data_IF_895820412110
#
_entry.id   IF_895820412110
#
_cell.length_a   1.000
_cell.length_b   1.000
_cell.length_c   1.000
_cell.angle_alpha   90.00
_cell.angle_beta   90.00
_cell.angle_gamma   90.00
#
_symmetry.space_group_name_H-M   'P 1'
#
loop_
_entity.id
_entity.type
_entity.pdbx_description
1 polymer ?
#
# COMPACT_ATOMS: atom_id res chain seq x y z
N UNK A 1 24.56 -1.86 -9.95
CA UNK A 1 23.79 -0.80 -10.48
C UNK A 1 23.67 -0.04 -9.37
N UNK A 2 23.88 1.49 -9.70
CA UNK A 2 23.59 2.71 -8.30
C UNK A 2 22.17 3.13 -8.38
N UNK A 3 21.29 3.67 -7.21
CA UNK A 3 20.31 4.12 -7.28
C UNK A 3 20.23 5.09 -6.44
N UNK A 4 19.08 6.30 -6.49
CA UNK A 4 19.39 7.37 -5.26
C UNK A 4 17.78 6.80 -4.68
N UNK A 5 17.66 6.92 -3.51
CA UNK A 5 16.32 6.55 -2.50
C UNK A 5 15.85 7.53 -2.32
N UNK A 6 15.02 8.03 -1.80
CA UNK A 6 14.46 8.92 -0.88
C UNK A 6 13.83 8.06 0.54
N UNK A 7 14.00 8.26 1.40
CA UNK A 7 13.72 7.75 2.87
C UNK A 7 12.73 8.99 3.18
N UNK A 8 11.73 8.16 3.91
CA UNK A 8 10.43 9.05 4.67
C UNK A 8 10.01 8.40 5.87
N UNK A 9 11.08 8.32 6.69
CA UNK A 9 10.38 7.39 8.02
C UNK A 9 9.30 7.66 8.58
N UNK A 10 8.74 8.78 8.84
CA UNK A 10 7.26 9.39 9.11
C UNK A 10 6.98 9.18 10.70
N UNK A 11 6.18 8.69 10.93
CA UNK A 11 5.48 9.14 12.26
C UNK A 11 5.37 7.47 13.25
N UNK A 12 5.33 7.96 14.37
CA UNK A 12 4.94 6.43 15.21
C UNK A 12 5.92 5.33 14.67
N UNK A 13 5.31 4.04 14.43
CA UNK A 13 6.49 3.05 14.16
C UNK A 13 6.97 3.40 12.99
N UNK A 14 7.13 4.08 12.25
CA UNK A 14 7.83 4.44 10.74
C UNK A 14 9.12 4.56 10.97
N UNK A 15 9.56 5.13 11.93
CA UNK A 15 11.21 5.40 11.99
C UNK A 15 11.61 3.42 11.89
N UNK A 16 11.13 2.47 12.92
CA UNK A 16 11.86 1.32 13.30
C UNK A 16 11.49 0.52 12.15
N UNK A 17 9.91 0.63 11.41
CA UNK A 17 10.07 -0.65 10.39
C UNK A 17 10.62 -0.22 9.12
N UNK A 18 11.17 1.06 8.50
CA UNK A 18 12.17 1.98 7.79
C UNK A 18 13.60 1.65 8.17
N UNK A 19 13.95 1.46 8.84
CA UNK A 19 15.22 1.22 9.50
C UNK A 19 15.57 -0.51 9.09
N UNK A 20 14.97 -1.18 9.17
CA UNK A 20 14.83 -2.84 9.20
C UNK A 20 14.81 -3.22 7.46
N UNK A 21 13.98 -2.25 6.69
CA UNK A 21 14.27 -2.38 5.55
C UNK A 21 15.69 -1.64 4.86
N UNK A 22 15.67 -0.90 5.52
CA UNK A 22 16.85 0.01 5.29
C UNK A 22 18.38 -1.39 5.20
N UNK A 23 17.90 -2.10 6.14
CA UNK A 23 19.07 -3.22 6.44
C UNK A 23 19.00 -4.02 5.41
N UNK A 24 17.97 -4.69 5.12
CA UNK A 24 17.34 -5.75 3.98
C UNK A 24 17.86 -4.92 3.16
N UNK A 25 18.15 -4.06 2.56
CA UNK A 25 18.54 -3.36 1.14
C UNK A 25 19.92 -2.88 1.29
N UNK A 26 20.42 -2.30 2.55
CA UNK A 26 21.97 -3.07 2.29
C UNK A 26 22.66 -4.28 2.22
N UNK A 27 21.78 -5.17 2.69
CA UNK A 27 22.05 -6.48 2.58
C UNK A 27 22.27 -7.22 1.22
N UNK A 28 21.16 -6.46 0.33
CA UNK A 28 20.91 -7.06 -1.21
C UNK A 28 22.30 -6.06 -1.81
N UNK A 29 22.28 -5.18 -1.53
CA UNK A 29 23.60 -4.02 -2.18
C UNK A 29 25.14 -5.05 -1.95
N UNK A 30 24.92 -5.57 -0.85
CA UNK A 30 26.24 -6.11 -0.34
C UNK A 30 26.55 -7.55 -0.93
N UNK A 31 25.31 -8.23 -1.17
CA UNK A 31 25.22 -10.00 -1.82
C UNK A 31 25.20 -9.68 -3.55
N UNK A 32 25.04 -8.53 -4.35
CA UNK A 32 24.77 -8.36 -5.86
C UNK A 32 25.21 -7.33 -6.33
N UNK A 33 25.78 -6.93 -5.51
CA UNK A 33 27.27 -6.02 -6.13
C UNK A 33 26.64 -4.27 -6.18
N UNK A 34 25.18 -4.08 -5.86
CA UNK A 34 24.66 -2.57 -6.08
C UNK A 34 25.14 -1.81 -5.06
N UNK A 35 24.81 -0.61 -5.37
CA UNK A 35 25.01 0.82 -4.53
C UNK A 35 23.74 1.46 -4.23
N UNK A 36 23.12 1.61 -3.16
CA UNK A 36 22.04 2.39 -2.77
C UNK A 36 22.33 4.08 -2.08
N UNK A 37 22.31 5.00 -2.43
CA UNK A 37 22.48 6.12 -1.71
C UNK A 37 21.13 6.24 -1.23
N UNK A 38 20.71 7.28 -0.08
CA UNK A 38 20.00 7.47 0.68
C UNK A 38 19.92 8.76 1.10
N UNK A 39 18.67 9.75 0.97
CA UNK A 39 18.36 11.12 1.26
C UNK A 39 17.18 10.75 2.47
N UNK A 40 17.57 11.22 3.22
CA UNK A 40 16.12 11.34 4.08
C UNK A 40 15.08 13.03 4.40
N UNK A 41 14.32 12.52 4.01
CA UNK A 41 12.94 13.62 4.08
C UNK A 41 11.89 13.29 5.30
N UNK A 42 11.78 14.69 5.23
CA UNK A 42 10.91 14.74 6.49
C UNK A 42 9.40 15.26 5.61
N UNK A 43 8.23 14.17 6.93
CA UNK A 43 6.60 14.31 6.12
C UNK A 43 5.83 13.77 7.46
N UNK A 44 4.30 14.42 7.32
CA UNK A 44 3.82 13.89 8.31
C UNK A 44 3.86 14.98 9.33
N UNK A 45 3.35 13.97 10.82
CA UNK A 45 3.87 14.89 12.42
C UNK A 45 5.05 15.17 12.53
N UNK A 46 6.40 14.68 11.93
CA UNK A 46 7.50 14.61 11.65
C UNK A 46 7.89 15.91 11.53
N UNK A 47 7.06 16.28 10.00
CA UNK A 47 7.62 17.08 9.33
C UNK A 47 7.00 18.33 9.83
N UNK A 48 5.99 18.17 10.54
CA UNK A 48 5.20 19.24 11.31
C UNK A 48 5.85 19.63 12.71
N UNK A 49 6.46 18.93 13.53
CA UNK A 49 7.11 19.27 14.63
C UNK A 49 8.65 19.75 14.14
N UNK A 50 8.94 20.39 13.17
CA UNK A 50 10.33 20.73 12.89
C UNK A 50 9.92 22.04 12.01
N UNK A 51 8.84 21.95 10.64
CA UNK A 51 8.69 22.85 10.22
C UNK A 51 7.72 23.54 9.92
N UNK A 52 6.94 22.97 11.05
CA UNK A 52 4.90 23.57 10.88
C UNK A 52 4.42 23.13 10.24
N UNK A 53 4.71 22.30 9.16
CA UNK A 53 4.02 22.09 7.68
C UNK A 53 4.24 20.66 7.31
N UNK A 54 2.59 19.91 7.05
CA UNK A 54 3.12 18.28 6.83
C UNK A 54 3.75 17.91 5.78
N UNK A 55 4.39 18.58 5.09
CA UNK A 55 5.38 18.40 3.67
C UNK A 55 6.24 20.30 3.31
N UNK A 56 7.15 20.12 2.95
CA UNK A 56 8.05 21.22 2.24
C UNK A 56 8.06 20.92 0.86
N UNK A 57 8.51 22.06 0.31
CA UNK A 57 8.77 22.12 -0.94
C UNK A 57 9.80 21.37 -1.42
N UNK A 58 11.05 21.57 -0.59
CA UNK A 58 12.50 21.03 -0.51
C UNK A 58 12.10 19.32 -0.21
N UNK A 59 11.27 18.75 0.49
CA UNK A 59 10.47 17.34 0.47
C UNK A 59 10.67 16.65 -0.29
N UNK A 60 9.69 17.62 -1.33
CA UNK A 60 9.21 17.40 -2.64
C UNK A 60 9.78 16.78 -3.50
N UNK A 61 11.21 18.15 -3.22
CA UNK A 61 12.26 18.28 -4.83
C UNK A 61 12.95 17.18 -4.46
N UNK A 62 13.75 16.96 -3.55
CA UNK A 62 14.44 15.67 -2.78
C UNK A 62 13.97 14.28 -3.66
N UNK A 63 12.53 13.79 -3.16
CA UNK A 63 11.81 13.06 -3.52
C UNK A 63 11.59 12.83 -4.96
N UNK A 64 11.25 13.93 -5.66
CA UNK A 64 10.93 13.87 -7.38
C UNK A 64 12.73 14.04 -8.05
N UNK A 65 13.65 13.93 -7.50
CA UNK A 65 15.50 13.62 -7.83
C UNK A 65 15.81 12.77 -7.32
N UNK A 66 15.10 11.70 -6.54
CA UNK A 66 15.21 9.97 -6.35
C UNK A 66 14.85 9.40 -7.65
N UNK A 67 15.26 8.34 -7.37
CA UNK A 67 14.90 6.91 -8.60
C UNK A 67 13.80 6.19 -7.57
N UNK A 68 13.39 6.33 -6.12
CA UNK A 68 12.18 5.84 -6.19
C UNK A 68 12.43 6.79 -4.70
N UNK A 69 10.99 6.43 -3.89
CA UNK A 69 10.40 6.71 -2.34
C UNK A 69 10.20 5.32 -1.31
N UNK A 70 11.02 5.55 -0.37
CA UNK A 70 10.61 4.28 0.45
C UNK A 70 10.13 4.69 2.26
N UNK A 71 9.17 4.81 2.14
CA UNK A 71 8.04 5.58 3.45
C UNK A 71 7.88 4.16 3.99
N UNK A 72 7.87 5.08 5.63
CA UNK A 72 7.14 4.52 6.69
C UNK A 72 5.40 4.56 6.61
N UNK A 73 5.11 5.16 8.10
CA UNK A 73 3.83 5.37 8.19
C UNK A 73 3.60 6.59 8.87
N UNK A 74 2.50 6.91 8.25
CA UNK A 74 2.33 8.94 8.45
C UNK A 74 0.64 8.95 9.50
N UNK A 75 1.11 9.57 10.17
CA UNK A 75 -0.34 10.25 11.17
C UNK A 75 0.10 10.08 12.66
N UNK A 76 -0.98 9.73 13.42
CA UNK A 76 -1.23 9.79 14.64
C UNK A 76 -2.44 9.27 15.31
N UNK A 77 -2.60 9.28 16.67
CA UNK A 77 -3.67 9.14 17.41
C UNK A 77 -4.64 10.32 17.82
N UNK A 78 -5.80 10.18 17.04
CA UNK A 78 -6.54 11.61 16.11
C UNK A 78 -7.18 11.93 17.65
N UNK A 79 -7.04 11.33 19.24
CA UNK A 79 -7.74 11.99 20.22
C UNK A 79 -6.46 12.35 21.27
N UNK A 80 -4.95 12.25 21.20
CA UNK A 80 -4.00 12.24 21.87
C UNK A 80 -2.82 13.46 21.11
N UNK A 81 -2.92 13.32 19.77
CA UNK A 81 -1.71 13.98 19.23
C UNK A 81 -1.90 15.53 18.93
N UNK A 82 -1.11 15.85 18.86
CA UNK A 82 -1.05 17.79 18.95
C UNK A 82 -1.62 18.19 17.39
N UNK A 83 -0.85 17.56 16.77
CA UNK A 83 -1.37 17.44 14.76
C UNK A 83 -3.12 17.63 14.67
N UNK A 84 -3.77 17.07 15.16
CA UNK A 84 -5.44 16.53 15.32
C UNK A 84 -6.36 18.09 15.26
N UNK A 85 -5.30 18.94 16.16
CA UNK A 85 -5.67 20.26 16.78
C UNK A 85 -5.71 20.88 15.29
N UNK A 86 -4.52 20.49 14.77
CA UNK A 86 -4.68 21.84 13.51
C UNK A 86 -5.71 21.41 12.59
N UNK A 87 -5.67 22.72 11.61
CA UNK A 87 -6.75 22.30 10.63
C UNK A 87 -6.37 21.30 9.69
N UNK A 88 -7.52 20.73 9.18
CA UNK A 88 -7.50 19.70 8.29
C UNK A 88 -5.89 19.65 7.48
N UNK A 89 -6.00 20.82 6.71
CA UNK A 89 -5.04 21.10 5.26
C UNK A 89 -3.41 20.92 5.71
N UNK A 90 -3.02 21.03 7.29
CA UNK A 90 -2.13 20.92 8.06
C UNK A 90 -1.85 20.00 8.91
N UNK A 91 -3.02 19.03 8.47
CA UNK A 91 -2.56 17.86 9.26
C UNK A 91 -1.97 16.65 8.87
N UNK A 92 -0.94 15.51 9.57
CA UNK A 92 -0.31 14.22 8.54
C UNK A 92 -0.64 13.73 7.21
N UNK A 93 -1.84 13.54 7.14
CA UNK A 93 -2.73 13.05 6.06
C UNK A 93 -2.84 14.13 4.86
N UNK A 94 -2.67 15.44 5.34
CA UNK A 94 -2.58 16.46 4.32
C UNK A 94 -1.14 16.31 3.48
N UNK A 95 -0.25 15.98 4.28
CA UNK A 95 1.15 15.83 3.77
C UNK A 95 1.17 14.71 2.34
N UNK A 96 0.42 13.28 3.14
CA UNK A 96 0.57 12.09 2.34
C UNK A 96 -0.44 12.10 1.26
N UNK A 97 -1.11 13.09 0.89
CA UNK A 97 -1.81 13.54 -0.46
C UNK A 97 -1.25 14.35 -1.28
N UNK A 98 -0.68 15.40 -0.61
CA UNK A 98 0.13 16.49 -1.56
C UNK A 98 1.18 15.73 -1.67
N UNK A 99 1.85 14.51 -1.01
CA UNK A 99 3.28 14.20 -2.14
C UNK A 99 3.09 13.31 -3.02
N UNK A 100 1.85 12.38 -2.79
CA UNK A 100 1.28 11.28 -3.87
C UNK A 100 0.90 11.67 -5.21
N UNK A 101 0.22 13.36 -5.18
CA UNK A 101 -0.32 14.31 -6.03
C UNK A 101 0.92 15.07 -6.67
N UNK A 102 2.04 15.24 -6.11
CA UNK A 102 3.34 16.34 -6.15
C UNK A 102 4.17 15.03 -7.43
N UNK A 103 3.94 13.87 -6.89
CA UNK A 103 5.00 12.71 -7.65
C UNK A 103 3.90 12.25 -8.27
N UNK A 104 2.56 12.85 -8.62
CA UNK A 104 2.03 12.43 -9.97
C UNK A 104 1.76 10.54 -9.40
N UNK A 105 1.43 9.84 -8.47
CA UNK A 105 0.99 9.02 -7.97
C UNK A 105 -0.02 7.90 -8.55
N UNK A 106 -0.44 8.12 -9.48
CA UNK A 106 -2.06 7.60 -9.55
C UNK A 106 -2.45 5.71 -9.53
N UNK A 107 -1.28 5.12 -9.44
CA UNK A 107 -1.67 3.56 -9.35
C UNK A 107 -1.38 2.88 -7.80
N UNK A 108 -1.96 2.77 -7.02
CA UNK A 108 -1.68 2.19 -5.71
C UNK A 108 -1.92 0.36 -5.86
N UNK A 109 -0.67 -0.07 -5.60
CA UNK A 109 -1.08 -1.65 -5.77
C UNK A 109 -0.90 -2.46 -4.44
N UNK A 110 -1.87 -3.40 -4.07
CA UNK A 110 -1.41 -3.82 -2.65
C UNK A 110 -1.61 -5.29 -2.76
N UNK A 111 -1.04 -5.55 -3.01
CA UNK A 111 -0.86 -7.41 -2.81
C UNK A 111 -1.90 -7.62 -1.74
N UNK A 112 -2.79 -9.05 -1.55
CA UNK A 112 -3.07 -9.84 -0.21
C UNK A 112 -2.62 -11.38 -0.91
N UNK A 113 -1.75 -11.77 -0.10
CA UNK A 113 -1.22 -13.24 -0.27
C UNK A 113 -1.33 -13.84 1.01
N UNK A 114 -1.85 -14.94 0.89
CA UNK A 114 -1.96 -15.63 2.64
C UNK A 114 -0.99 -16.84 2.25
N UNK A 115 0.36 -16.08 2.79
CA UNK A 115 1.24 -17.32 3.44
C UNK A 115 0.70 -18.61 4.29
N UNK A 116 0.78 -19.60 3.91
CA UNK A 116 0.16 -21.29 4.53
C UNK A 116 0.89 -20.88 5.72
N UNK A 117 1.94 -20.51 6.19
CA UNK A 117 2.63 -20.58 7.39
C UNK A 117 1.63 -19.49 8.49
N UNK A 118 1.29 -18.73 8.07
CA UNK A 118 -0.31 -17.91 8.97
C UNK A 118 -1.29 -18.24 8.83
N UNK A 119 -1.59 -19.32 8.06
CA UNK A 119 -3.28 -19.76 8.08
C UNK A 119 -4.01 -20.19 9.35
N UNK A 120 -3.31 -20.11 10.43
CA UNK A 120 -3.91 -20.36 11.54
C UNK A 120 -4.18 -18.32 12.23
N UNK A 121 -3.92 -17.38 11.34
CA UNK A 121 -3.44 -16.67 11.92
C UNK A 121 -5.27 -15.87 11.08
N UNK A 122 -5.67 -16.21 9.99
CA UNK A 122 -6.56 -16.02 8.92
C UNK A 122 -8.05 -16.14 10.17
N UNK A 123 -8.75 -15.49 9.59
CA UNK A 123 -10.14 -15.78 10.39
C UNK A 123 -11.01 -16.43 9.89
N UNK A 124 -10.76 -16.73 8.23
CA UNK A 124 -11.28 -17.65 7.56
C UNK A 124 -11.16 -18.50 7.67
N UNK A 125 -12.17 -19.80 7.75
CA UNK A 125 -12.65 -21.22 8.09
C UNK A 125 -11.37 -21.76 6.58
N UNK A 126 -10.96 -22.93 6.97
CA UNK A 126 -10.59 -23.77 6.12
C UNK A 126 -11.20 -24.09 5.19
N UNK A 127 -12.35 -24.49 4.87
CA UNK A 127 -12.68 -24.71 4.07
C UNK A 127 -13.22 -23.36 3.05
N UNK A 128 -12.75 -22.55 3.04
CA UNK A 128 -13.11 -20.98 2.53
C UNK A 128 -11.31 -20.54 2.01
N UNK A 129 -10.00 -20.78 2.50
CA UNK A 129 -9.24 -20.76 2.46
C UNK A 129 -8.79 -21.73 1.41
N UNK A 130 -9.29 -23.17 1.35
CA UNK A 130 -8.77 -24.01 0.28
C UNK A 130 -7.48 -23.99 0.03
N UNK A 131 -6.88 -23.72 -1.07
CA UNK A 131 -5.54 -23.82 -1.39
C UNK A 131 -4.68 -22.66 -1.26
N UNK A 132 -5.57 -21.80 -0.37
CA UNK A 132 -4.89 -20.25 -0.27
C UNK A 132 -5.32 -19.22 -1.28
N UNK A 133 -4.97 -18.40 -1.33
CA UNK A 133 -5.84 -17.26 -2.44
C UNK A 133 -4.64 -15.87 -2.48
N UNK A 134 -4.01 -15.60 -3.77
CA UNK A 134 -3.17 -14.73 -4.16
C UNK A 134 -3.93 -13.69 -4.70
N UNK A 135 -4.55 -12.05 -4.62
CA UNK A 135 -4.33 -11.01 -5.00
C UNK A 135 -3.85 -9.80 -5.42
N UNK A 136 -4.20 -9.07 -5.85
CA UNK A 136 -3.22 -7.74 -5.93
C UNK A 136 -5.18 -7.04 -6.28
N UNK A 137 -5.00 -5.79 -5.38
CA UNK A 137 -6.01 -4.90 -5.85
C UNK A 137 -5.38 -3.63 -6.12
N UNK A 138 -5.32 -3.29 -7.33
CA UNK A 138 -5.31 -1.88 -8.18
C UNK A 138 -6.21 -0.47 -7.79
N UNK A 139 -5.53 0.02 -7.10
CA UNK A 139 -6.52 1.13 -6.36
C UNK A 139 -6.33 2.24 -7.07
N UNK A 140 -7.15 3.20 -8.02
CA UNK A 140 -6.85 4.56 -8.68
C UNK A 140 -6.45 5.48 -6.93
N UNK A 141 -5.13 6.10 -7.21
CA UNK A 141 -4.81 7.21 -5.76
C UNK A 141 -4.77 8.33 -6.01
N UNK A 142 -5.38 8.79 -7.12
CA UNK A 142 -4.96 10.63 -7.04
C UNK A 142 -6.37 11.09 -7.74
N UNK A 143 -7.83 10.48 -7.54
CA UNK A 143 -8.78 10.55 -8.28
C UNK A 143 -10.15 10.56 -7.35
N UNK A 144 -11.45 10.78 -7.59
CA UNK A 144 -11.93 10.43 -6.95
C UNK A 144 -12.60 11.00 -5.09
N UNK A 145 -13.22 11.02 -4.26
CA UNK A 145 -14.14 11.75 -3.58
C UNK A 145 -12.39 12.44 -2.19
N UNK A 146 -11.64 11.31 -2.60
CA UNK A 146 -10.44 12.10 -1.62
C UNK A 146 -9.99 13.40 -1.95
N UNK A 147 -9.89 13.70 -3.52
CA UNK A 147 -9.51 14.82 -4.36
C UNK A 147 -10.47 15.57 -5.05
N UNK A 148 -11.70 15.28 -4.31
CA UNK A 148 -12.81 16.14 -4.85
C UNK A 148 -13.17 17.43 -4.06
N UNK A 149 -13.67 18.44 -4.54
CA UNK A 149 -14.55 19.52 -3.50
C UNK A 149 -14.84 19.42 -2.38
N UNK A 150 -14.78 20.08 -1.34
CA UNK A 150 -15.31 19.62 0.15
C UNK A 150 -15.42 21.00 0.46
N UNK A 151 -16.64 21.00 1.26
CA UNK A 151 -17.49 22.08 1.99
C UNK A 151 -18.10 21.73 2.87
N UNK A 152 -18.13 22.79 3.95
CA UNK A 152 -19.14 22.57 5.15
C UNK A 152 -19.38 24.01 5.61
N UNK A 153 -20.89 24.33 4.90
CA UNK A 153 -21.37 25.33 4.77
C UNK A 153 -22.80 25.08 5.58
N UNK A 154 -23.37 26.78 6.56
CA UNK A 154 -25.07 26.45 6.64
C UNK A 154 -26.13 26.42 5.02
N UNK A 155 -26.87 26.10 5.46
CA UNK A 155 -27.55 26.38 4.21
C UNK A 155 -29.15 25.89 4.52
N UNK A 156 -29.70 27.33 4.30
CA UNK A 156 -31.16 27.27 5.05
C UNK A 156 -31.04 27.24 6.71
N UNK A 157 -30.23 27.59 7.19
CA UNK A 157 -30.09 27.52 9.09
C UNK A 157 -29.72 26.18 9.51
N UNK A 158 -29.40 24.84 8.32
CA UNK A 158 -28.74 24.02 8.96
C UNK A 158 -27.52 23.66 8.26
N UNK A 159 -26.40 23.43 9.07
CA UNK A 159 -24.60 23.11 8.82
C UNK A 159 -25.14 21.19 8.01
N UNK A 160 -24.30 21.51 6.98
CA UNK A 160 -24.53 20.82 5.53
C UNK A 160 -22.94 20.74 4.97
N UNK A 161 -22.68 19.63 5.28
CA UNK A 161 -20.84 19.15 4.71
C UNK A 161 -21.46 18.35 3.45
N UNK A 162 -20.57 18.65 2.01
CA UNK A 162 -20.56 18.31 0.65
C UNK A 162 -19.32 17.74 0.46
N UNK A 163 -18.68 16.70 0.05
CA UNK A 163 -17.59 16.11 -0.62
C UNK A 163 -18.31 15.62 -1.77
N UNK A 164 -17.33 15.76 -3.00
CA UNK A 164 -17.54 15.70 -4.15
C UNK A 164 -17.50 14.59 -5.13
N UNK A 165 -17.25 13.27 -5.39
CA UNK A 165 -16.89 12.60 -6.16
C UNK A 165 -16.90 12.80 -7.53
N UNK A 166 -15.38 12.66 -8.05
CA UNK A 166 -15.82 13.15 -10.05
C UNK A 166 -14.39 12.33 -10.39
N UNK A 167 -14.50 11.27 -11.08
CA UNK A 167 -13.45 10.89 -12.31
C UNK A 167 -13.68 11.12 -14.20
N UNK A 168 -12.18 11.45 -14.38
CA UNK A 168 -12.30 11.86 -16.29
C UNK A 168 -12.20 10.08 -17.00
N UNK A 169 -12.10 10.37 -18.31
CA UNK A 169 -11.97 8.87 -18.77
C UNK A 169 -10.71 8.68 -18.93
N UNK A 170 -9.72 9.90 -18.63
CA UNK A 170 -8.47 9.66 -18.59
C UNK A 170 -8.10 8.89 -17.65
N UNK A 171 -8.24 9.38 -15.94
CA UNK A 171 -7.86 8.73 -14.94
C UNK A 171 -8.24 7.16 -15.15
N UNK A 172 -9.70 7.25 -15.39
CA UNK A 172 -9.60 5.71 -15.74
C UNK A 172 -9.20 4.78 -16.23
N UNK A 173 -8.75 5.24 -17.79
CA UNK A 173 -8.35 4.75 -18.31
C UNK A 173 -6.98 4.02 -18.38
N UNK A 174 -6.08 5.04 -17.45
CA UNK A 174 -4.91 5.05 -17.33
C UNK A 174 -4.71 3.86 -15.95
N UNK A 175 -5.53 3.39 -14.81
CA UNK A 175 -5.58 2.70 -14.19
C UNK A 175 -6.01 1.17 -14.29
N UNK A 176 -6.67 1.65 -15.47
CA UNK A 176 -7.48 0.17 -16.43
C UNK A 176 -6.29 -0.61 -16.76
N UNK A 177 -5.34 0.18 -17.66
CA UNK A 177 -4.36 -0.11 -18.37
C UNK A 177 -3.35 -0.84 -18.03
N UNK A 178 -2.95 0.03 -16.16
CA UNK A 178 -2.08 -0.65 -15.67
C UNK A 178 -2.20 -2.13 -14.84
N UNK A 179 -3.75 -2.42 -14.22
CA UNK A 179 -4.54 -3.86 -13.93
C UNK A 179 -4.50 -4.71 -14.73
N UNK A 180 -4.99 -4.09 -16.53
CA UNK A 180 -4.18 -5.25 -17.36
C UNK A 180 -3.27 -5.67 -17.74
N UNK A 181 -2.46 -4.84 -17.96
CA UNK A 181 -1.29 -5.26 -17.46
C UNK A 181 -0.41 -6.10 -16.53
N UNK A 182 -0.80 -5.74 -15.41
CA UNK A 182 -0.45 -6.37 -14.17
C UNK A 182 -1.05 -7.73 -14.23
N UNK A 183 -2.33 -8.41 -14.52
CA UNK A 183 -3.21 -9.37 -15.20
C UNK A 183 -2.20 -10.28 -16.38
N UNK A 184 -1.57 -9.83 -17.00
CA UNK A 184 -0.91 -10.02 -18.72
C UNK A 184 0.31 -10.96 -17.63
N UNK A 185 0.61 -10.44 -16.54
CA UNK A 185 1.68 -11.67 -15.98
C UNK A 185 1.71 -12.43 -14.36
N UNK A 186 0.47 -12.28 -14.73
CA UNK A 186 -0.43 -13.30 -13.87
C UNK A 186 -1.73 -14.00 -14.39
N UNK A 187 -2.91 -14.39 -13.79
CA UNK A 187 -3.57 -15.66 -13.96
C UNK A 187 -4.29 -15.19 -15.00
N UNK A 188 -4.33 -14.02 -15.70
CA UNK A 188 -5.12 -13.04 -16.50
C UNK A 188 -6.47 -13.37 -16.26
N UNK A 189 -6.93 -12.78 -14.94
CA UNK A 189 -8.48 -12.12 -15.00
C UNK A 189 -8.53 -10.98 -14.01
N UNK A 190 -8.86 -10.39 -14.43
CA UNK A 190 -9.57 -8.74 -14.24
C UNK A 190 -10.82 -8.83 -13.10
N UNK A 191 -10.93 -8.44 -12.04
CA UNK A 191 -12.37 -7.90 -12.15
C UNK A 191 -12.39 -6.35 -11.22
N UNK A 192 -13.62 -5.49 -12.42
CA UNK A 192 -13.35 -4.14 -12.48
C UNK A 192 -14.57 -4.28 -11.11
N UNK A 193 -14.43 -3.43 -9.96
CA UNK A 193 -15.22 -2.79 -9.04
C UNK A 193 -15.78 -1.60 -9.02
N UNK A 194 -16.75 -1.50 -8.42
CA UNK A 194 -17.65 -0.33 -8.96
C UNK A 194 -19.06 0.04 -8.36
N UNK A 195 -20.35 0.53 -8.19
CA UNK A 195 -21.30 1.03 -7.84
C UNK A 195 -21.90 1.52 -9.42
N UNK A 196 -21.90 1.12 -10.36
CA UNK A 196 -22.69 1.80 -11.51
C UNK A 196 -24.22 1.20 -11.34
N UNK A 197 -24.96 0.80 -10.71
CA UNK A 197 -26.06 1.16 -10.56
C UNK A 197 -26.64 1.97 -9.71
N UNK A 198 -25.55 2.56 -8.85
CA UNK A 198 -25.97 3.86 -8.37
C UNK A 198 -25.48 5.20 -9.04
N UNK A 199 -23.96 5.35 -9.36
CA UNK A 199 -22.83 6.51 -8.81
C UNK A 199 -23.18 6.59 -11.10
N UNK A 200 -22.95 8.19 -11.17
CA UNK A 200 -22.48 8.12 -12.64
C UNK A 200 -21.20 7.96 -13.06
N UNK A 201 -20.16 8.10 -11.88
CA UNK A 201 -18.87 8.09 -11.81
C UNK A 201 -18.97 7.15 -12.07
N UNK A 202 -19.35 5.67 -11.28
CA UNK A 202 -18.91 4.12 -11.92
C UNK A 202 -19.88 3.48 -13.12
N UNK A 203 -20.70 4.61 -13.68
CA UNK A 203 -21.26 4.06 -15.28
C UNK A 203 -20.28 4.29 -16.16
N UNK A 204 -19.43 5.71 -16.01
CA UNK A 204 -18.25 5.76 -16.54
C UNK A 204 -16.84 5.08 -16.80
N UNK A 205 -16.95 4.42 -15.30
CA UNK A 205 -15.94 3.88 -14.99
C UNK A 205 -16.28 2.13 -15.56
N UNK A 206 -16.91 1.71 -15.58
CA UNK A 206 -17.63 0.70 -16.68
C UNK A 206 -17.38 0.90 -18.12
N UNK A 207 -17.68 1.59 -18.50
CA UNK A 207 -17.50 1.76 -19.84
C UNK A 207 -16.69 1.48 -20.63
N UNK A 208 -15.58 2.97 -19.58
CA UNK A 208 -14.38 2.75 -20.41
C UNK A 208 -13.39 1.71 -19.50
N UNK A 209 -13.30 0.61 -18.62
CA UNK A 209 -13.12 -0.32 -18.38
C UNK A 209 -12.77 -1.26 -19.71
N UNK A 210 -14.42 -1.71 -19.96
CA UNK A 210 -14.98 -2.83 -20.92
C UNK A 210 -13.91 -1.72 -22.65
N UNK A 211 -13.97 -0.50 -22.63
CA UNK A 211 -13.24 -0.06 -23.64
C UNK A 211 -11.62 -0.65 -23.85
N UNK A 212 -10.91 -0.78 -22.88
CA UNK A 212 -9.71 -1.04 -22.31
C UNK A 212 -9.17 -2.61 -22.59
N UNK A 213 -10.66 -2.91 -21.93
CA UNK A 213 -10.49 -4.51 -22.18
C UNK A 213 -10.43 -5.04 -23.37
N UNK A 214 -10.58 -4.29 -24.39
CA UNK A 214 -10.70 -4.69 -25.72
C UNK A 214 -9.38 -4.99 -26.21
N UNK A 215 -8.20 -4.02 -25.58
CA UNK A 215 -6.65 -4.42 -26.17
C UNK A 215 -6.18 -5.27 -25.66
N UNK A 216 -6.72 -6.16 -24.88
CA UNK A 216 -5.75 -6.89 -23.67
C UNK A 216 -7.22 -8.48 -24.22
N UNK A 217 -7.39 -8.61 -25.17
CA UNK A 217 -8.23 -9.90 -25.50
C UNK A 217 -7.48 -11.20 -24.72
N UNK A 218 -6.78 -11.31 -24.42
CA UNK A 218 -6.49 -13.27 -23.18
C UNK A 218 -7.09 -12.44 -21.60
N UNK A 219 -7.33 -11.66 -21.40
CA UNK A 219 -7.42 -11.20 -20.23
C UNK A 219 -8.77 -11.40 -19.66
N UNK A 220 -9.82 -12.14 -18.98
CA UNK A 220 -10.94 -12.55 -18.67
C UNK A 220 -11.60 -11.41 -17.96
N UNK A 221 -12.15 -10.35 -18.28
CA UNK A 221 -12.72 -9.16 -17.51
C UNK A 221 -14.33 -9.69 -17.29
N UNK A 222 -14.62 -9.48 -15.36
CA UNK A 222 -15.91 -9.61 -14.82
C UNK A 222 -15.76 -8.03 -14.08
N UNK A 223 -17.04 -7.46 -14.13
CA UNK A 223 -17.82 -6.75 -13.27
C UNK A 223 -18.03 -7.40 -12.42
N UNK A 224 -18.02 -6.25 -10.53
CA UNK A 224 -18.66 -6.54 -9.42
C UNK A 224 -18.71 -5.32 -8.67
N UNK A 225 -19.95 -5.25 -8.10
CA UNK A 225 -20.33 -4.31 -7.33
C UNK A 225 -19.76 -4.64 -6.31
N UNK A 226 -19.45 -3.16 -5.47
CA UNK A 226 -18.37 -2.75 -4.49
C UNK A 226 -19.12 -3.76 -3.48
N UNK A 227 -19.95 -4.03 -3.13
CA UNK A 227 -20.63 -4.83 -2.16
C UNK A 227 -20.76 -5.67 -1.73
N UNK A 228 -21.16 -6.30 -3.53
CA UNK A 228 -20.76 -8.00 -3.58
C UNK A 228 -19.11 -8.40 -3.37
N UNK A 229 -18.25 -7.28 -3.62
CA UNK A 229 -16.98 -7.47 -3.53
C UNK A 229 -16.63 -7.87 -1.96
N UNK A 230 -16.73 -7.04 -1.07
CA UNK A 230 -16.75 -6.93 0.23
C UNK A 230 -17.04 -8.36 0.43
N UNK A 231 -18.43 -8.42 0.28
CA UNK A 231 -18.83 -9.88 0.46
C UNK A 231 -18.07 -11.33 0.18
N UNK A 232 -17.40 -11.16 -1.15
CA UNK A 232 -16.43 -12.08 -1.72
C UNK A 232 -15.36 -12.25 -1.47
N UNK A 233 -14.52 -11.07 -1.21
CA UNK A 233 -13.37 -11.37 -0.25
C UNK A 233 -13.60 -12.46 1.23
N UNK A 234 -14.53 -12.11 1.64
CA UNK A 234 -14.75 -13.13 2.94
C UNK A 234 -15.39 -14.95 2.61
N UNK A 235 -16.34 -14.50 1.36
CA UNK A 235 -16.68 -15.76 0.98
C UNK A 235 -16.30 -16.91 -0.06
N UNK A 236 -15.00 -16.48 -0.81
CA UNK A 236 -14.36 -16.82 -1.59
C UNK A 236 -13.21 -16.28 -2.14
N UNK A 237 -12.37 -15.60 -1.60
CA UNK A 237 -11.27 -14.52 -1.39
C UNK A 237 -10.50 -15.30 -3.24
N UNK A 238 -10.19 -16.77 -3.19
CA UNK A 238 -9.25 -17.63 -3.99
C UNK A 238 -9.87 -17.09 -5.86
N UNK A 239 -11.00 -16.62 -5.64
CA UNK A 239 -11.73 -16.39 -7.01
C UNK A 239 -10.77 -15.05 -7.62
N UNK A 240 -10.16 -14.04 -6.71
CA UNK A 240 -10.03 -12.52 -6.95
C UNK A 240 -8.64 -12.89 -7.67
N UNK A 241 -7.85 -12.40 -8.86
CA UNK A 241 -6.44 -12.23 -8.93
C UNK A 241 -6.06 -11.03 -9.19
N UNK A 242 -6.51 -9.63 -9.86
CA UNK A 242 -6.27 -8.30 -10.33
C UNK A 242 -8.01 -7.90 -9.91
N UNK A 243 -8.10 -7.04 -9.09
CA UNK A 243 -8.92 -6.25 -8.47
C UNK A 243 -8.84 -5.24 -8.70
N UNK A 244 -9.52 -4.19 -9.98
CA UNK A 244 -9.10 -2.59 -9.93
C UNK A 244 -10.34 -1.83 -9.59
N UNK A 245 -10.01 -0.79 -9.37
CA UNK A 245 -11.32 -0.21 -8.45
C UNK A 245 -11.21 1.35 -8.32
N UNK A 246 -11.77 2.33 -8.03
CA UNK A 246 -11.45 3.49 -7.19
C UNK A 246 -10.90 3.85 -6.03
N UNK A 247 -10.54 5.01 -5.64
CA UNK A 247 -9.94 5.89 -4.23
C UNK A 247 -10.55 5.00 -3.40
N UNK A 248 -11.62 5.23 -3.12
CA UNK A 248 -12.02 4.86 -1.48
C UNK A 248 -12.72 3.54 -1.83
N UNK A 249 -13.22 2.99 -2.83
CA UNK A 249 -13.46 1.78 -2.51
C UNK A 249 -12.49 0.90 -2.83
N UNK A 250 -11.28 1.07 -2.84
CA UNK A 250 -9.68 0.50 -3.26
C UNK A 250 -8.96 0.26 -1.74
N UNK A 251 -9.52 1.79 -1.20
CA UNK A 251 -9.04 1.88 0.22
C UNK A 251 -9.84 0.81 1.44
N UNK A 252 -10.80 0.81 1.22
CA UNK A 252 -11.77 -0.17 2.14
C UNK A 252 -11.29 -1.32 1.84
N UNK A 253 -11.49 -2.04 0.63
CA UNK A 253 -11.45 -3.13 0.17
C UNK A 253 -9.77 -3.83 0.20
N UNK A 254 -9.02 -3.48 0.25
CA UNK A 254 -7.47 -3.63 0.59
C UNK A 254 -7.37 -3.13 2.12
N UNK A 255 -8.11 -3.01 3.02
CA UNK A 255 -7.64 -2.81 4.47
C UNK A 255 -8.51 -4.13 4.49
N UNK A 256 -9.90 -4.47 4.44
CA UNK A 256 -10.55 -6.18 4.41
C UNK A 256 -9.60 -7.23 3.87
N UNK A 257 -9.24 -6.90 2.47
CA UNK A 257 -8.42 -8.13 2.14
C UNK A 257 -6.69 -8.58 3.02
N UNK A 258 -6.29 -7.52 3.50
CA UNK A 258 -5.36 -7.58 4.45
C UNK A 258 -5.82 -8.25 5.66
N UNK A 259 -6.94 -8.12 6.21
CA UNK A 259 -7.46 -9.03 7.25
C UNK A 259 -7.68 -10.14 7.25
N UNK A 260 -7.91 -10.50 5.94
CA UNK A 260 -7.92 -12.13 5.70
C UNK A 260 -6.68 -12.55 5.66
N UNK A 261 -6.01 -11.83 5.12
CA UNK A 261 -4.07 -12.85 5.08
C UNK A 261 -3.83 -12.62 6.45
N UNK A 262 -4.42 -12.16 7.80
CA UNK A 262 -3.74 -12.81 9.20
C UNK A 262 -3.24 -11.85 9.85
N UNK A 263 -2.66 -10.26 9.09
CA UNK A 263 -2.42 -8.79 9.82
C UNK A 263 -1.95 -8.25 8.61
N UNK A 264 -2.33 -6.76 9.04
CA UNK A 264 -2.37 -5.87 8.13
C UNK A 264 -0.59 -5.60 8.02
N UNK A 265 0.62 -5.99 9.48
CA UNK A 265 1.78 -5.77 9.06
C UNK A 265 2.49 -6.73 8.12
N UNK A 266 1.51 -7.57 7.44
CA UNK A 266 1.65 -7.90 5.91
C UNK A 266 1.52 -7.45 4.72
N UNK A 267 0.97 -6.85 4.60
CA UNK A 267 0.39 -5.61 3.48
C UNK A 267 1.13 -4.82 3.11
N UNK A 268 2.20 -4.99 2.24
CA UNK A 268 3.13 -4.08 1.51
C UNK A 268 2.04 -3.25 0.38
N UNK A 269 3.06 -2.05 -0.07
CA UNK A 269 2.16 -1.41 -1.41
C UNK A 269 3.23 -0.78 -1.76
N UNK A 270 2.76 -0.35 -3.01
CA UNK A 270 3.46 0.41 -4.41
C UNK A 270 2.71 1.44 -4.86
N UNK A 271 2.94 2.83 -4.21
CA UNK A 271 2.16 3.83 -5.34
C UNK A 271 3.08 4.14 -6.80
N UNK A 272 2.42 3.96 -8.03
CA UNK A 272 3.40 4.07 -8.86
C UNK A 272 2.66 4.99 -9.90
N UNK A 273 3.62 5.51 -10.78
CA UNK A 273 3.03 6.50 -12.51
C UNK A 273 3.46 5.40 -13.28
N UNK A 274 3.69 6.23 -14.36
CA UNK A 274 3.35 6.10 -15.57
C UNK A 274 4.62 5.22 -16.00
N UNK A 275 5.94 5.66 -15.73
CA UNK A 275 7.28 5.73 -15.90
C UNK A 275 7.79 4.47 -14.89
N UNK A 276 8.58 3.94 -14.29
CA UNK A 276 8.87 3.14 -13.49
C UNK A 276 9.52 4.23 -11.79
N UNK A 277 9.37 5.21 -11.42
CA UNK A 277 9.09 5.80 -10.42
C UNK A 277 8.43 5.54 -9.29
N UNK A 278 8.61 5.20 -8.37
CA UNK A 278 6.99 4.49 -7.36
C UNK A 278 7.69 5.02 -5.58
N UNK A 279 6.72 5.53 -4.71
CA UNK A 279 6.87 5.30 -3.63
C UNK A 279 6.46 3.89 -2.58
N UNK A 280 7.03 3.23 -2.25
CA UNK A 280 6.83 2.08 -1.28
C UNK A 280 6.65 2.31 0.32
N UNK A 281 5.28 2.17 0.32
CA UNK A 281 5.12 2.05 1.76
C UNK A 281 4.48 0.54 2.12
N UNK A 282 4.13 0.87 3.78
CA UNK A 282 3.43 -0.29 4.21
C UNK A 282 1.63 0.01 4.20
N UNK A 283 1.15 -0.65 4.15
CA UNK A 283 -0.54 -0.17 4.13
C UNK A 283 -1.21 -0.10 5.58
N UNK A 284 -0.11 -0.39 6.80
CA UNK A 284 -0.74 0.01 8.01
C UNK A 284 -0.57 1.72 8.11
N UNK A 285 -1.08 1.93 9.34
CA UNK A 285 -1.13 3.31 9.80
C UNK A 285 0.44 3.10 10.81
N UNK A 286 0.44 4.34 11.63
CA UNK A 286 1.72 4.85 12.13
C UNK A 286 1.66 4.27 14.00
N UNK A 287 0.41 3.79 14.44
CA UNK A 287 0.16 2.66 15.84
C UNK A 287 1.04 3.32 16.59
N UNK A 288 1.02 4.42 17.06
CA UNK A 288 1.67 5.22 18.23
C UNK A 288 1.65 4.87 19.13
N UNK A 289 0.71 3.62 19.90
CA UNK A 289 0.50 3.08 21.15
C UNK A 289 1.53 2.31 21.25
N UNK A 290 2.38 1.20 20.19
CA UNK A 290 3.27 0.49 20.44
C UNK A 290 4.64 1.37 19.62
N UNK A 291 4.95 2.48 19.37
CA UNK A 291 6.19 3.17 18.53
C UNK A 291 7.30 3.10 19.81
N UNK A 292 8.41 3.12 19.07
CA UNK A 292 9.69 2.92 20.11
C UNK A 292 9.62 1.56 21.19
N UNK A 293 9.08 0.51 20.70
CA UNK A 293 8.62 -0.77 21.63
C UNK A 293 9.66 -1.69 21.18
N UNK A 294 9.70 -1.78 19.87
CA UNK A 294 10.39 -2.89 19.87
C UNK A 294 9.03 -3.75 19.02
N UNK A 295 8.00 -3.59 18.96
CA UNK A 295 7.04 -4.86 18.65
C UNK A 295 6.35 -4.85 17.32
N UNK A 296 6.75 -3.36 16.62
CA UNK A 296 6.03 -3.64 15.37
C UNK A 296 6.32 -4.68 13.90
N UNK A 297 5.84 -5.19 13.41
CA UNK A 297 6.01 -5.81 12.59
C UNK A 297 6.70 -4.91 11.25
N UNK A 298 7.82 -5.10 10.77
CA UNK A 298 8.89 -4.63 10.20
C UNK A 298 8.47 -5.12 8.08
N UNK A 299 7.75 -6.47 8.23
CA UNK A 299 7.22 -7.26 6.66
C UNK A 299 6.95 -6.41 5.79
N UNK A 300 5.49 -5.79 6.28
CA UNK A 300 5.44 -5.28 4.95
C UNK A 300 5.92 -4.39 4.48
N UNK A 301 7.23 -3.33 5.02
CA UNK A 301 7.59 -2.75 4.87
C UNK A 301 9.00 -2.80 3.55
N UNK A 302 9.27 -4.14 4.81
CA UNK A 302 10.63 -5.58 3.52
C UNK A 302 9.61 -5.47 2.58
N UNK A 303 8.53 -6.06 2.52
CA UNK A 303 7.75 -6.75 1.32
C UNK A 303 7.68 -5.72 0.44
N UNK A 304 7.32 -4.47 0.90
CA UNK A 304 7.54 -2.84 0.00
C UNK A 304 8.50 -2.46 -0.45
N UNK A 305 9.92 -2.76 0.10
CA UNK A 305 10.77 -2.50 -0.65
C UNK A 305 11.34 -3.82 -1.80
N UNK A 306 10.91 -4.94 -1.52
CA UNK A 306 11.17 -5.55 -2.35
C UNK A 306 10.42 -5.32 -3.76
N UNK A 307 8.98 -5.37 -3.78
CA UNK A 307 8.32 -4.16 -4.85
C UNK A 307 8.95 -3.03 -5.42
N UNK A 308 9.73 -2.37 -4.86
CA UNK A 308 10.76 -1.39 -4.95
C UNK A 308 12.06 -1.80 -5.64
N UNK A 309 12.58 -2.71 -5.74
CA UNK A 309 13.56 -3.72 -5.83
C UNK A 309 13.02 -4.24 -7.14
N UNK A 310 11.95 -4.39 -7.80
CA UNK A 310 11.23 -5.27 -8.85
C UNK A 310 10.48 -4.40 -9.55
N UNK A 311 9.82 -3.56 -9.15
CA UNK A 311 8.83 -2.11 -10.41
C UNK A 311 9.63 -1.11 -10.69
N UNK A 312 10.25 -0.29 -9.84
CA UNK A 312 11.17 0.54 -9.87
C UNK A 312 12.41 -0.15 -10.51
N UNK A 313 13.45 -0.47 -9.86
CA UNK A 313 14.49 -0.69 -10.66
C UNK A 313 15.26 -2.05 -11.37
N UNK A 314 13.90 -2.74 -11.82
CA UNK A 314 13.91 -4.27 -12.56
C UNK A 314 15.27 -4.98 -11.94
N UNK A 315 15.12 -5.19 -10.58
CA UNK A 315 16.07 -6.39 -9.74
C UNK A 315 15.06 -7.01 -9.57
N UNK A 316 14.42 -8.02 -10.55
CA UNK A 316 13.95 -9.16 -10.17
C UNK A 316 14.33 -10.24 -9.21
N UNK A 317 15.44 -10.57 -9.41
CA UNK A 317 15.96 -11.83 -8.54
C UNK A 317 16.27 -11.11 -7.42
N UNK A 318 17.23 -9.91 -7.40
CA UNK A 318 16.38 -9.37 -5.85
C UNK A 318 15.75 -9.34 -4.98
N UNK A 319 14.12 -8.57 -5.56
CA UNK A 319 13.06 -8.74 -4.46
C UNK A 319 12.74 -10.55 -4.54
N UNK A 320 12.95 -11.00 -5.23
CA UNK A 320 12.58 -12.46 -4.99
C UNK A 320 13.52 -13.12 -3.95
N UNK A 321 15.17 -12.79 -3.27
CA UNK A 321 15.52 -13.41 -2.54
C UNK A 321 15.15 -12.46 -1.54
N UNK A 322 14.37 -11.33 -1.14
CA UNK A 322 13.76 -10.55 0.03
C UNK A 322 12.96 -11.64 0.11
N UNK A 323 11.95 -11.44 -1.14
CA UNK A 323 10.44 -12.40 -0.55
C UNK A 323 10.68 -13.89 -0.14
N UNK A 324 11.57 -14.95 -0.50
CA UNK A 324 11.89 -16.29 -0.21
C UNK A 324 12.48 -15.78 0.96
N UNK A 325 13.71 -14.63 1.71
CA UNK A 325 13.78 -14.80 3.14
C UNK A 325 12.79 -14.14 3.96
N UNK A 326 11.60 -13.90 3.85
CA UNK A 326 10.55 -13.48 5.27
C UNK A 326 9.94 -14.76 4.55
N UNK A 327 9.67 -15.72 3.44
CA UNK A 327 9.29 -16.97 3.66
C UNK A 327 9.45 -18.02 4.66
N UNK A 328 11.67 -18.01 4.38
CA UNK A 328 11.84 -18.56 5.46
C UNK A 328 11.85 -18.49 6.77
N UNK A 329 11.71 -16.76 7.19
CA UNK A 329 11.62 -16.87 8.82
C UNK A 329 9.87 -17.36 8.88
N UNK A 330 8.77 -17.02 8.48
CA UNK A 330 7.78 -17.93 8.33
C UNK A 330 7.99 -19.56 8.30
N UNK A 331 8.47 -20.19 7.55
CA UNK A 331 8.35 -21.28 7.71
C UNK A 331 9.47 -22.05 9.45
N UNK A 332 10.57 -21.13 9.49
CA UNK A 332 10.82 -21.22 10.58
C UNK A 332 10.50 -21.22 12.19
N UNK A 333 9.27 -20.71 12.31
CA UNK A 333 8.60 -20.53 12.89
C UNK A 333 8.58 -19.04 13.66
N UNK A 334 8.71 -17.79 13.42
CA UNK A 334 9.63 -16.72 14.07
C UNK A 334 8.57 -15.69 13.59
N UNK A 335 8.33 -15.29 14.75
CA UNK A 335 6.49 -14.18 14.77
C UNK A 335 7.12 -12.87 15.37
N UNK A 336 6.56 -11.82 14.90
CA UNK A 336 6.03 -10.90 15.72
C UNK A 336 4.37 -11.08 16.68
N UNK A 337 4.31 -10.16 17.45
CA UNK A 337 3.30 -10.27 18.30
C UNK A 337 1.97 -10.33 17.62
N UNK A 338 1.58 -9.47 16.65
CA UNK A 338 0.71 -9.38 15.52
C UNK A 338 0.52 -10.76 14.89
N UNK A 339 1.05 -11.58 14.40
CA UNK A 339 0.94 -12.71 13.28
C UNK A 339 1.63 -13.86 14.83
N UNK A 340 1.62 -14.07 15.91
CA UNK A 340 1.86 -15.26 17.04
C UNK A 340 0.91 -15.96 17.18
N UNK A 341 1.32 -17.38 17.11
CA UNK A 341 0.20 -18.37 17.39
C UNK A 341 1.02 -19.20 18.07
N UNK A 342 0.51 -20.31 18.97
CA UNK A 342 1.20 -21.29 19.55
C UNK A 342 1.94 -22.11 18.97
N UNK A 343 3.16 -22.26 19.76
CA UNK A 343 4.33 -23.26 19.64
C UNK A 343 5.31 -22.30 18.49
N UNK A 344 4.87 -20.79 18.18
CA UNK A 344 6.04 -19.94 17.05
C UNK A 344 6.95 -19.46 18.20
N UNK A 345 7.99 -18.77 17.84
CA UNK A 345 8.86 -18.05 18.42
C UNK A 345 8.55 -16.39 18.21
N UNK A 346 8.41 -15.99 19.34
CA UNK A 346 8.52 -14.15 19.21
C UNK A 346 9.61 -13.67 19.36
N UNK A 347 9.57 -12.84 18.64
CA UNK A 347 10.91 -11.80 18.16
C UNK A 347 10.14 -10.05 17.88
N UNK A 348 10.94 -9.16 18.30
CA UNK A 348 10.68 -7.88 18.22
C UNK A 348 10.75 -7.46 16.66
N UNK A 349 10.83 -5.95 16.20
CA UNK A 349 10.63 -5.54 15.48
C UNK A 349 12.28 -5.51 14.39
N UNK A 350 13.43 -5.10 15.38
CA UNK A 350 15.16 -5.28 15.39
C UNK A 350 15.33 -7.19 14.88
N UNK A 351 14.76 -7.75 15.42
CA UNK A 351 15.20 -9.37 15.81
C UNK A 351 14.41 -9.88 13.91
N UNK A 352 13.21 -9.21 14.06
CA UNK A 352 12.27 -9.92 12.80
C UNK A 352 13.64 -9.21 11.80
N UNK A 353 13.70 -8.27 11.22
CA UNK A 353 14.98 -7.33 9.99
C UNK A 353 15.73 -8.40 10.53
N UNK A 354 16.77 -8.83 11.43
CA UNK A 354 17.91 -9.20 10.82
C UNK A 354 17.52 -11.07 11.21
N UNK A 355 16.58 -11.44 11.36
CA UNK A 355 16.31 -13.10 10.93
C UNK A 355 15.99 -12.87 9.45
N UNK A 356 15.67 -12.00 8.53
CA UNK A 356 15.37 -12.02 7.65
C UNK A 356 16.69 -11.72 6.90
N UNK A 357 17.85 -10.88 7.12
CA UNK A 357 19.10 -10.55 6.60
C UNK A 357 19.69 -11.68 6.23
N UNK A 358 19.72 -12.37 7.58
CA UNK A 358 20.55 -13.51 7.78
C UNK A 358 20.14 -15.26 6.43
N UNK A 359 18.84 -14.59 6.22
CA UNK A 359 18.42 -15.44 5.23
C UNK A 359 18.34 -15.42 4.02
N UNK A 360 18.83 -14.00 3.59
CA UNK A 360 19.11 -12.99 1.80
C UNK A 360 20.31 -13.86 1.70
#
# INVERSE_FOLDING_TARGET
MNYNISLIPGDGIGPEIVAEAKKVLDKICEKYGHTFSYSEVLLGGASIDVHGVPLTDEAIATAKASDAVLMGSIGGDAKTSPWYKLEPSKRPEAGLLAIRKALNLFANLRPAYLYNELRAACPLRDEIIGDGFDMIIVRELTGGLYFGERKTEEVDGVLTATDTLTYNENEIRRIAKKAFDIAMKRRKNVISVDKSNVLDSSRLWDKIVNEVAKDYPEVTLTHMLVDNCAMQLVKNPAQFDVVVTENMFGDILSDEASMITGSIGMLSSASLREDKFGLYEPSHGAAPDIAGQNKANPIATVLSAAMMLRYSFDLDEEADAVEKAVEKVLEDNIRTIDIMSDGMTLVGCKEMGNEIIKRI
#
